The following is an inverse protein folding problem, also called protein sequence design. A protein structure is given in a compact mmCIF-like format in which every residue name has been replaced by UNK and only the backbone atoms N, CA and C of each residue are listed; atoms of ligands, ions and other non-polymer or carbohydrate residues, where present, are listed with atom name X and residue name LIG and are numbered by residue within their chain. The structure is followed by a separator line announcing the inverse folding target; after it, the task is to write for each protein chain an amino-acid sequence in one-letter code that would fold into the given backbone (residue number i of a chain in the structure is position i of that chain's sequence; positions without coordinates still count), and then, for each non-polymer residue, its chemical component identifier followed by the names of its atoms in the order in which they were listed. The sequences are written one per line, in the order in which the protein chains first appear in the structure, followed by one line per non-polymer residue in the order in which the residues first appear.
data_IF_334873047173
#
_entry.id   IF_334873047173
#
_cell.length_a   1.000
_cell.length_b   1.000
_cell.length_c   1.000
_cell.angle_alpha   90.00
_cell.angle_beta   90.00
_cell.angle_gamma   90.00
#
_symmetry.space_group_name_H-M   'P 1'
#
loop_
_entity.id
_entity.type
_entity.pdbx_description
1 polymer ?
#
# COMPACT_ATOMS: atom_id res chain seq x y z
N UNK A 1 9.64 3.14 -15.45
CA UNK A 1 9.10 2.38 -14.95
C UNK A 1 7.74 3.35 -14.33
N UNK A 2 6.26 2.81 -14.32
CA UNK A 2 5.08 3.79 -13.83
C UNK A 2 4.60 2.83 -12.43
N UNK A 3 5.17 3.83 -11.43
CA UNK A 3 5.18 2.84 -9.88
C UNK A 3 3.98 4.06 -9.30
N UNK A 4 2.87 3.00 -8.97
CA UNK A 4 1.44 3.71 -8.29
C UNK A 4 1.38 2.92 -7.04
N UNK A 5 1.68 3.91 -5.69
CA UNK A 5 1.70 3.66 -4.67
C UNK A 5 0.12 3.67 -4.27
N UNK A 6 -0.72 3.31 -4.17
CA UNK A 6 -2.39 3.19 -3.71
C UNK A 6 -2.38 3.42 -2.14
N UNK A 7 -2.11 4.53 -2.16
CA UNK A 7 -2.34 4.86 -0.39
C UNK A 7 -3.97 4.82 0.44
N UNK A 8 -3.79 3.48 0.64
CA UNK A 8 -4.50 3.40 1.67
C UNK A 8 -3.38 3.74 2.92
N UNK A 9 -4.07 4.69 3.81
CA UNK A 9 -3.00 5.19 4.80
C UNK A 9 -2.18 4.36 5.54
N UNK A 10 -0.99 5.35 5.28
CA UNK A 10 0.75 4.57 6.53
C UNK A 10 1.60 3.92 5.73
N UNK A 11 2.39 4.37 5.46
CA UNK A 11 3.63 3.45 5.67
C UNK A 11 5.02 4.17 6.12
N UNK A 12 5.53 4.12 6.94
CA UNK A 12 6.77 4.01 7.41
C UNK A 12 7.76 5.25 6.78
N UNK A 13 8.59 5.90 7.67
CA UNK A 13 9.54 6.76 7.45
C UNK A 13 11.04 6.28 7.45
N UNK A 14 11.82 6.81 5.89
CA UNK A 14 13.34 6.52 6.47
C UNK A 14 13.73 7.88 7.89
N UNK A 15 14.82 7.64 8.50
CA UNK A 15 15.02 8.63 9.10
C UNK A 15 15.67 9.99 8.50
N UNK A 16 15.44 10.97 8.45
CA UNK A 16 16.47 11.60 7.59
C UNK A 16 17.33 12.44 9.43
N UNK A 17 18.00 11.62 9.67
CA UNK A 17 18.98 12.30 10.76
C UNK A 17 19.27 13.70 10.38
N UNK A 18 18.78 14.76 10.60
CA UNK A 18 19.32 16.42 10.40
C UNK A 18 18.84 17.36 11.17
N UNK A 19 20.22 18.10 12.00
CA UNK A 19 20.00 18.66 13.14
C UNK A 19 19.24 20.39 12.45
N UNK A 20 18.09 20.78 13.59
CA UNK A 20 17.54 21.99 13.43
C UNK A 20 18.46 23.48 13.41
N UNK A 21 18.36 23.97 12.64
CA UNK A 21 19.02 25.10 12.28
C UNK A 21 17.49 26.16 11.81
N UNK A 22 17.46 27.51 12.48
CA UNK A 22 16.81 28.33 12.60
C UNK A 22 15.93 29.10 11.24
N UNK A 23 15.45 29.90 11.43
CA UNK A 23 13.96 30.31 10.40
C UNK A 23 14.96 31.25 9.28
N UNK A 24 16.00 30.72 8.55
CA UNK A 24 16.04 31.07 7.39
C UNK A 24 15.34 30.58 6.20
N UNK A 25 15.08 31.20 5.30
CA UNK A 25 14.06 30.49 4.15
C UNK A 25 14.64 29.44 3.67
N UNK A 26 14.08 27.97 3.64
CA UNK A 26 14.76 26.89 3.64
C UNK A 26 14.85 26.78 2.14
N UNK A 27 16.33 26.48 1.90
CA UNK A 27 16.66 27.02 0.28
C UNK A 27 15.92 25.27 -0.05
N UNK A 28 15.72 25.42 -1.69
CA UNK A 28 15.03 24.15 -2.10
C UNK A 28 16.37 22.42 -1.87
N UNK A 29 15.63 21.70 -1.61
CA UNK A 29 16.24 20.95 -1.28
C UNK A 29 16.33 19.70 -2.49
N UNK A 30 17.83 20.00 -3.47
CA UNK A 30 17.48 18.96 -4.72
C UNK A 30 17.60 17.43 -4.77
N UNK A 31 17.23 16.59 -5.19
CA UNK A 31 17.56 14.97 -5.54
C UNK A 31 17.75 14.90 -6.57
N UNK A 32 18.45 13.82 -7.04
CA UNK A 32 18.64 13.34 -8.25
C UNK A 32 18.46 11.90 -8.32
N UNK A 33 17.59 11.14 -9.47
CA UNK A 33 16.95 9.50 -9.40
C UNK A 33 17.29 9.72 -10.61
N UNK A 34 17.80 7.88 -11.33
CA UNK A 34 17.22 7.46 -12.73
C UNK A 34 15.70 7.13 -12.73
N UNK A 35 15.36 7.05 -13.69
CA UNK A 35 14.01 6.10 -14.16
C UNK A 35 13.45 4.94 -13.17
N UNK A 36 14.41 4.43 -12.66
CA UNK A 36 14.25 3.24 -11.91
C UNK A 36 14.69 3.47 -10.77
N UNK A 37 14.05 4.45 -9.75
CA UNK A 37 14.15 5.03 -8.79
C UNK A 37 16.04 5.39 -7.72
N UNK A 38 17.17 4.48 -8.69
CA UNK A 38 18.16 4.72 -8.08
C UNK A 38 18.67 6.05 -7.88
N UNK A 39 19.28 6.26 -6.74
CA UNK A 39 19.65 8.05 -6.44
C UNK A 39 20.76 7.91 -7.19
N UNK A 40 21.31 9.16 -8.07
CA UNK A 40 22.13 9.53 -8.78
C UNK A 40 22.83 11.13 -8.75
N UNK A 41 23.62 11.46 -9.25
CA UNK A 41 24.10 13.00 -9.17
C UNK A 41 23.13 13.86 -10.14
N UNK A 42 24.06 15.31 -10.30
CA UNK A 42 23.29 16.16 -11.42
C UNK A 42 23.71 15.61 -12.59
N UNK A 43 24.69 15.08 -12.50
CA UNK A 43 25.59 15.17 -14.12
C UNK A 43 25.50 14.38 -14.65
N UNK A 44 24.64 12.99 -14.22
CA UNK A 44 23.96 12.16 -14.91
C UNK A 44 22.80 12.59 -15.85
N UNK A 45 23.01 12.69 -17.44
CA UNK A 45 21.83 13.01 -18.03
C UNK A 45 20.73 12.28 -18.31
N UNK A 46 20.75 11.09 -17.11
CA UNK A 46 19.39 10.30 -17.48
C UNK A 46 18.39 10.69 -15.91
N UNK A 47 19.36 11.39 -15.42
CA UNK A 47 18.56 11.98 -13.66
C UNK A 47 17.36 12.91 -14.01
N UNK A 48 16.45 12.47 -13.52
CA UNK A 48 15.41 13.20 -13.09
C UNK A 48 15.41 14.12 -11.68
N UNK A 49 15.16 15.06 -11.79
CA UNK A 49 15.35 16.46 -10.35
C UNK A 49 14.27 16.11 -9.61
N UNK A 50 14.55 16.13 -8.22
CA UNK A 50 13.25 16.67 -7.52
C UNK A 50 13.83 17.81 -6.50
N UNK A 51 13.23 18.87 -6.35
CA UNK A 51 13.23 20.09 -5.36
C UNK A 51 11.98 19.79 -5.04
N UNK A 52 12.31 20.34 -3.38
CA UNK A 52 11.13 20.62 -2.42
C UNK A 52 11.51 22.08 -1.42
N UNK A 53 10.77 22.47 -1.75
CA UNK A 53 10.63 24.09 -1.34
C UNK A 53 9.58 23.96 -0.15
N UNK A 54 10.08 24.60 1.38
CA UNK A 54 9.42 24.44 2.24
C UNK A 54 8.84 26.08 2.10
N UNK A 55 7.40 26.15 2.54
CA UNK A 55 6.92 27.67 3.06
C UNK A 55 7.39 27.56 4.28
N UNK A 56 6.56 27.19 5.38
CA UNK A 56 7.11 26.59 6.52
C UNK A 56 7.64 25.18 6.74
N UNK A 57 7.41 25.37 8.91
CA UNK A 57 8.27 23.74 9.04
C UNK A 57 7.51 22.64 8.82
N UNK A 58 6.14 22.84 8.07
CA UNK A 58 5.48 21.21 7.84
C UNK A 58 5.09 22.01 6.26
N UNK A 59 4.48 22.98 5.70
CA UNK A 59 3.89 22.76 4.38
C UNK A 59 5.15 23.56 3.32
N UNK A 60 4.87 22.72 2.34
CA UNK A 60 5.98 23.33 1.11
C UNK A 60 5.00 22.46 -0.15
N UNK A 61 6.27 22.54 -1.25
CA UNK A 61 6.19 22.24 -2.54
C UNK A 61 7.01 21.40 -3.01
N UNK A 62 6.41 20.16 -4.01
CA UNK A 62 7.93 19.70 -4.81
C UNK A 62 7.53 19.61 -6.33
N UNK A 63 8.34 19.89 -6.87
CA UNK A 63 8.33 19.64 -8.26
C UNK A 63 9.23 18.43 -8.61
N UNK A 64 9.38 18.27 -9.96
CA UNK A 64 9.52 17.34 -10.02
C UNK A 64 10.11 17.38 -11.87
N UNK A 65 11.02 17.60 -12.11
CA UNK A 65 11.74 17.59 -13.48
C UNK A 65 11.97 16.29 -14.44
N UNK A 66 11.58 16.10 -15.80
CA UNK A 66 12.40 15.15 -16.36
C UNK A 66 14.16 15.62 -16.73
N UNK A 67 14.54 14.69 -17.29
CA UNK A 67 15.80 14.70 -17.72
C UNK A 67 16.61 15.79 -18.27
N UNK A 68 15.50 16.48 -19.25
CA UNK A 68 15.75 17.54 -20.17
C UNK A 68 15.71 18.67 -19.15
N UNK A 69 15.05 18.71 -18.16
CA UNK A 69 14.95 20.01 -17.05
C UNK A 69 13.50 20.48 -17.46
N UNK A 70 12.92 19.64 -18.25
CA UNK A 70 11.13 20.53 -17.96
C UNK A 70 10.69 19.91 -16.74
N UNK A 71 9.31 20.59 -16.53
CA UNK A 71 8.11 19.98 -15.47
C UNK A 71 7.58 19.13 -16.06
N UNK A 72 7.90 18.21 -14.63
CA UNK A 72 6.97 16.46 -15.02
C UNK A 72 5.75 16.79 -14.27
N UNK A 73 6.09 17.09 -12.69
CA UNK A 73 5.19 16.67 -11.58
C UNK A 73 5.27 18.41 -10.36
N UNK A 74 3.92 18.31 -10.12
CA UNK A 74 4.08 19.98 -9.16
C UNK A 74 2.99 19.00 -7.84
N UNK A 75 3.34 19.06 -6.87
CA UNK A 75 2.37 18.52 -5.83
C UNK A 75 2.78 19.85 -4.71
N UNK A 76 1.98 19.95 -4.41
CA UNK A 76 1.63 21.23 -2.66
C UNK A 76 1.11 20.53 -2.04
N UNK A 77 1.85 20.41 -1.00
CA UNK A 77 2.03 19.82 0.41
C UNK A 77 1.19 20.84 1.32
N UNK A 78 0.47 20.46 2.33
CA UNK A 78 -0.10 20.73 3.40
C UNK A 78 1.03 20.41 4.72
N UNK A 79 1.53 19.36 4.64
CA UNK A 79 2.63 18.67 5.67
C UNK A 79 3.35 17.45 4.49
N UNK A 80 4.58 18.59 4.00
CA UNK A 80 5.63 17.45 3.31
C UNK A 80 6.19 16.18 3.93
N UNK A 81 6.55 16.35 5.01
CA UNK A 81 6.87 15.53 6.35
C UNK A 81 6.13 14.25 6.06
N UNK A 82 4.97 14.24 6.42
CA UNK A 82 3.40 13.50 6.53
C UNK A 82 2.90 13.38 4.57
N UNK A 83 3.76 13.80 4.14
CA UNK A 83 3.29 13.48 2.73
C UNK A 83 1.51 14.10 2.28
N UNK A 84 1.24 14.99 3.08
CA UNK A 84 -0.31 15.03 2.92
C UNK A 84 -0.35 16.46 2.02
N UNK A 85 -1.00 15.73 0.89
CA UNK A 85 -1.33 17.00 -0.10
C UNK A 85 -2.37 17.79 -0.01
N UNK A 86 -2.49 19.17 -0.46
CA UNK A 86 -3.33 20.24 -0.16
C UNK A 86 -3.19 21.19 -1.11
N UNK A 87 -3.77 21.16 -2.39
CA UNK A 87 -4.40 21.89 -3.37
C UNK A 87 -3.97 21.05 -4.75
N UNK A 88 -4.27 21.50 -5.58
CA UNK A 88 -3.89 20.89 -7.02
C UNK A 88 -2.88 20.29 -7.28
N UNK A 89 -2.26 18.98 -7.33
CA UNK A 89 -1.30 18.30 -8.25
C UNK A 89 -2.01 18.19 -9.62
N UNK A 90 -0.25 18.43 -10.37
CA UNK A 90 -0.39 18.63 -11.89
C UNK A 90 0.78 17.78 -11.86
N UNK A 91 0.46 17.32 -13.39
CA UNK A 91 1.43 16.28 -13.84
C UNK A 91 1.77 16.71 -15.55
N UNK A 92 2.72 16.85 -15.92
CA UNK A 92 3.17 17.02 -17.74
C UNK A 92 4.03 15.88 -18.31
N UNK A 93 3.55 15.61 -19.34
CA UNK A 93 4.17 15.29 -20.32
C UNK A 93 5.28 15.78 -20.65
N UNK A 94 6.60 15.17 -21.42
CA UNK A 94 8.04 16.22 -21.56
C UNK A 94 7.65 16.59 -23.19
N UNK A 95 6.51 16.93 -23.50
CA UNK A 95 6.70 17.25 -24.80
C UNK A 95 5.94 18.84 -23.89
N UNK A 96 5.44 19.28 -22.69
CA UNK A 96 5.08 20.01 -22.18
C UNK A 96 3.18 19.95 -21.85
N UNK A 97 2.81 19.34 -22.84
CA UNK A 97 1.32 19.60 -22.33
C UNK A 97 0.91 18.71 -20.69
N UNK A 98 -0.44 19.43 -20.41
CA UNK A 98 -0.72 19.00 -19.59
C UNK A 98 -1.07 16.97 -19.20
N UNK A 99 -0.87 16.89 -18.55
CA UNK A 99 -1.11 14.89 -18.25
C UNK A 99 -2.17 15.04 -17.25
N UNK A 100 -1.91 15.68 -16.26
CA UNK A 100 -3.12 15.50 -15.00
C UNK A 100 -3.32 16.34 -14.38
N UNK A 101 -4.53 17.06 -13.99
CA UNK A 101 -4.63 17.72 -12.59
C UNK A 101 -5.44 17.22 -11.48
N UNK A 102 -5.49 16.84 -10.45
CA UNK A 102 -6.28 16.49 -9.48
C UNK A 102 -6.02 17.33 -8.05
N UNK A 103 -7.39 17.36 -7.64
CA UNK A 103 -7.26 18.12 -6.78
C UNK A 103 -7.46 17.65 -5.10
N UNK A 104 -6.83 18.14 -4.28
CA UNK A 104 -6.45 17.39 -2.63
C UNK A 104 -6.70 17.96 -1.93
N UNK A 105 -7.66 17.76 -0.72
CA UNK A 105 -7.99 18.90 0.59
C UNK A 105 -7.45 17.16 1.49
N UNK A 106 -6.48 17.21 2.39
CA UNK A 106 -6.23 16.98 3.83
C UNK A 106 -5.77 15.25 3.34
N UNK A 107 -4.85 15.37 2.01
CA UNK A 107 -4.39 14.13 1.11
C UNK A 107 -5.22 13.15 0.57
N UNK A 108 -6.70 13.72 0.54
CA UNK A 108 -7.46 13.15 -0.09
C UNK A 108 -8.30 13.73 -1.47
N UNK A 109 -8.52 13.14 -2.64
CA UNK A 109 -8.66 13.88 -3.75
C UNK A 109 -10.34 14.49 -3.65
N UNK A 110 -10.42 15.61 -3.53
CA UNK A 110 -11.44 16.49 -3.38
C UNK A 110 -11.65 17.84 -4.52
N UNK A 111 -12.41 17.57 -5.72
CA UNK A 111 -12.68 18.37 -6.86
C UNK A 111 -12.32 17.75 -8.11
N UNK A 112 -11.77 18.45 -8.81
CA UNK A 112 -11.57 17.61 -10.52
C UNK A 112 -10.69 16.47 -10.18
N UNK A 113 -11.10 15.63 -11.41
CA UNK A 113 -9.76 14.72 -11.64
C UNK A 113 -9.68 14.52 -13.31
N UNK A 114 -8.78 15.26 -13.64
CA UNK A 114 -8.74 15.64 -15.18
C UNK A 114 -7.63 14.76 -15.92
N UNK A 115 -7.65 13.98 -16.91
CA UNK A 115 -6.38 13.76 -17.57
C UNK A 115 -6.57 13.69 -18.88
N UNK A 116 -5.38 13.97 -20.01
CA UNK A 116 -4.97 14.33 -21.22
C UNK A 116 -4.30 13.59 -21.57
N UNK A 117 -4.72 13.29 -22.90
CA UNK A 117 -3.58 12.67 -24.15
C UNK A 117 -2.32 14.25 -24.23
N UNK A 118 -1.14 13.11 -25.15
CA UNK A 118 -0.15 13.98 -25.21
C UNK A 118 -0.40 15.25 -26.09
N UNK A 119 -1.33 15.25 -26.58
CA UNK A 119 -1.90 16.28 -28.05
C UNK A 119 -2.86 17.28 -27.03
N UNK A 120 -2.93 17.57 -26.08
CA UNK A 120 -4.04 18.25 -25.05
C UNK A 120 -5.49 17.38 -25.22
N UNK A 121 -5.79 16.48 -25.90
CA UNK A 121 -7.14 15.80 -26.32
C UNK A 121 -7.64 15.42 -24.86
N UNK A 122 -8.46 16.08 -24.35
CA UNK A 122 -9.28 15.28 -22.74
C UNK A 122 -9.28 13.64 -22.76
N UNK A 123 -8.77 12.82 -21.73
CA UNK A 123 -9.23 11.45 -21.93
C UNK A 123 -9.81 11.28 -20.58
N UNK A 124 -10.07 12.17 -20.11
CA UNK A 124 -10.71 11.87 -18.59
C UNK A 124 -11.25 12.89 -17.86
N UNK A 125 -12.65 12.87 -17.16
CA UNK A 125 -13.32 13.84 -16.47
C UNK A 125 -13.78 13.10 -15.57
N UNK A 126 -13.45 13.16 -13.75
CA UNK A 126 -13.96 12.68 -12.63
C UNK A 126 -14.35 13.75 -11.70
N UNK A 127 -15.43 13.51 -11.19
CA UNK A 127 -15.49 14.44 -10.11
C UNK A 127 -15.25 13.64 -8.48
N UNK A 128 -14.59 14.12 -7.33
CA UNK A 128 -14.25 13.43 -6.55
C UNK A 128 -14.82 14.50 -5.02
N UNK A 129 -15.21 13.51 -3.72
CA UNK A 129 -15.69 14.33 -2.81
C UNK A 129 -15.00 13.48 -1.63
N UNK A 130 -14.34 13.93 -0.79
CA UNK A 130 -13.79 13.33 0.42
C UNK A 130 -13.18 12.26 0.10
N UNK A 131 -12.12 11.58 -1.43
CA UNK A 131 -11.68 10.77 -1.85
C UNK A 131 -12.38 9.92 -2.46
N UNK A 132 -14.35 9.61 -2.04
CA UNK A 132 -15.03 9.07 -3.24
C UNK A 132 -15.15 10.06 -4.58
N UNK A 133 -14.86 8.65 -5.45
CA UNK A 133 -15.00 9.09 -7.01
C UNK A 133 -16.51 8.86 -7.62
N UNK A 134 -16.80 9.86 -8.63
CA UNK A 134 -18.12 9.37 -8.80
C UNK A 134 -17.68 8.47 -10.33
N UNK A 135 -18.89 7.88 -11.24
CA UNK A 135 -18.63 7.73 -12.59
C UNK A 135 -18.35 9.03 -13.25
N UNK A 136 -17.35 9.00 -14.01
CA UNK A 136 -16.69 9.96 -14.58
C UNK A 136 -17.04 9.66 -16.22
N UNK A 137 -16.75 11.14 -17.15
CA UNK A 137 -16.43 10.60 -18.18
C UNK A 137 -15.17 9.98 -19.23
N UNK A 138 -15.06 9.25 -19.83
CA UNK A 138 -13.75 8.57 -20.75
C UNK A 138 -14.09 8.73 -22.07
N UNK A 139 -12.99 9.56 -22.52
CA UNK A 139 -12.46 9.94 -24.12
C UNK A 139 -11.50 8.70 -25.15
N UNK A 140 -11.78 8.53 -25.87
CA UNK A 140 -10.56 7.96 -26.90
C UNK A 140 -9.59 9.28 -27.25
N UNK A 141 -8.49 8.77 -28.18
CA UNK A 141 -7.67 9.91 -28.37
C UNK A 141 -7.91 10.69 -29.88
N UNK A 142 -8.94 10.13 -30.63
CA UNK A 142 -9.83 11.27 -31.43
C UNK A 142 -10.90 12.02 -30.71
N UNK A 143 -11.07 12.10 -29.31
CA UNK A 143 -12.45 12.74 -28.83
C UNK A 143 -13.23 11.67 -28.34
N UNK A 144 -13.70 10.62 -29.17
CA UNK A 144 -15.00 9.93 -29.09
C UNK A 144 -14.72 9.29 -27.83
N UNK A 145 -16.33 9.22 -27.15
CA UNK A 145 -16.58 8.98 -25.15
C UNK A 145 -16.20 7.74 -25.91
N UNK A 146 -16.01 6.89 -24.39
CA UNK A 146 -15.68 5.44 -24.05
C UNK A 146 -16.22 4.93 -22.94
N UNK A 147 -16.68 3.66 -22.57
CA UNK A 147 -17.00 2.95 -21.50
C UNK A 147 -15.95 3.81 -20.50
N UNK A 148 -17.11 4.01 -19.22
CA UNK A 148 -15.99 4.68 -18.14
C UNK A 148 -15.61 3.13 -17.54
N UNK A 149 -14.03 3.24 -17.13
CA UNK A 149 -13.26 2.42 -16.35
C UNK A 149 -12.56 3.31 -15.44
N UNK A 150 -12.11 2.71 -14.04
CA UNK A 150 -11.97 3.44 -13.30
C UNK A 150 -10.33 3.76 -13.17
N UNK A 151 -10.57 5.23 -12.70
CA UNK A 151 -9.00 5.89 -12.75
C UNK A 151 -7.83 5.16 -12.47
N UNK A 152 -7.81 4.48 -11.02
CA UNK A 152 -7.07 3.71 -10.61
C UNK A 152 -7.57 2.33 -9.97
N UNK A 153 -7.22 1.71 -10.63
CA UNK A 153 -7.56 0.02 -10.22
C UNK A 153 -6.17 -1.12 -10.02
N UNK A 154 -6.30 -1.32 -8.30
CA UNK A 154 -5.85 -2.21 -7.81
C UNK A 154 -5.43 -3.83 -8.28
N UNK A 155 -3.98 -4.34 -7.80
CA UNK A 155 -4.19 -5.71 -7.97
C UNK A 155 -5.14 -6.42 -7.71
N UNK A 156 -5.66 -7.67 -8.44
CA UNK A 156 -6.53 -8.53 -7.76
C UNK A 156 -5.99 -9.63 -7.67
N UNK A 157 -5.98 -10.28 -6.96
CA UNK A 157 -6.18 -11.89 -6.43
C UNK A 157 -7.41 -12.96 -7.15
N UNK A 158 -6.50 -14.23 -8.21
CA UNK A 158 -7.83 -15.11 -8.68
C UNK A 158 -8.05 -15.56 -7.62
N UNK A 159 -9.93 -14.94 -7.74
CA UNK A 159 -10.68 -15.24 -6.48
C UNK A 159 -10.88 -14.50 -5.37
N UNK A 160 -10.18 -13.43 -5.77
CA UNK A 160 -10.36 -12.06 -4.75
C UNK A 160 -9.47 -11.64 -3.67
N UNK A 161 -9.78 -11.29 -2.52
CA UNK A 161 -8.89 -10.66 -1.52
C UNK A 161 -9.57 -11.59 -0.26
N UNK A 162 -10.50 -12.34 -0.36
CA UNK A 162 -11.32 -13.46 0.74
C UNK A 162 -10.30 -14.60 0.36
N UNK A 163 -9.90 -14.92 -0.87
CA UNK A 163 -9.22 -16.20 -1.87
C UNK A 163 -7.58 -16.41 -1.05
N UNK A 164 -7.05 -14.51 -1.58
CA UNK A 164 -5.84 -14.52 -0.63
C UNK A 164 -5.55 -14.65 0.18
N UNK A 165 -6.46 -13.98 1.15
CA UNK A 165 -6.38 -14.00 2.78
C UNK A 165 -6.40 -15.96 2.81
N UNK A 166 -7.25 -16.81 2.16
CA UNK A 166 -7.33 -17.69 2.92
C UNK A 166 -5.73 -18.66 2.46
N UNK A 167 -5.47 -18.15 1.04
CA UNK A 167 -4.37 -18.67 0.68
C UNK A 167 -2.86 -18.84 1.69
N UNK A 168 -3.31 -17.37 1.84
CA UNK A 168 -1.59 -17.04 3.01
C UNK A 168 -2.06 -17.24 4.64
N UNK A 169 -3.45 -17.30 5.09
CA UNK A 169 -3.60 -18.09 6.34
C UNK A 169 -3.48 -19.63 6.67
N UNK A 170 -3.32 -20.44 5.52
CA UNK A 170 -3.26 -22.04 5.39
C UNK A 170 -2.03 -22.07 4.86
N UNK A 171 -1.12 -21.35 4.16
CA UNK A 171 0.30 -21.54 4.06
C UNK A 171 1.06 -21.24 5.28
N UNK A 172 0.67 -20.44 6.54
CA UNK A 172 1.26 -20.43 7.91
C UNK A 172 1.59 -21.50 7.91
N UNK A 173 3.06 -21.44 8.53
CA UNK A 173 3.30 -22.94 9.43
C UNK A 173 4.30 -22.40 10.44
N UNK A 174 4.28 -22.21 11.02
CA UNK A 174 5.20 -21.68 12.84
C UNK A 174 6.47 -22.99 12.99
N UNK A 175 7.40 -22.54 13.07
CA UNK A 175 8.65 -22.92 13.39
C UNK A 175 8.33 -23.44 15.68
N UNK A 176 9.19 -24.15 15.48
CA UNK A 176 8.83 -24.41 17.53
C UNK A 176 8.98 -23.43 18.27
N UNK A 177 9.96 -22.52 17.76
CA UNK A 177 10.07 -21.42 18.49
C UNK A 177 8.56 -20.33 18.78
N UNK A 178 8.43 -20.12 17.77
CA UNK A 178 7.51 -19.26 17.08
C UNK A 178 6.20 -20.30 17.63
N UNK A 179 6.24 -21.60 17.56
CA UNK A 179 5.05 -21.86 18.74
C UNK A 179 5.22 -21.90 19.81
N UNK A 180 6.41 -22.08 20.39
CA UNK A 180 6.35 -21.80 21.87
C UNK A 180 6.02 -20.08 22.39
N UNK A 181 5.97 -19.41 21.50
CA UNK A 181 5.67 -17.35 21.75
C UNK A 181 4.41 -17.48 21.51
N UNK A 182 3.53 -18.51 20.36
CA UNK A 182 2.39 -18.02 20.56
C UNK A 182 1.40 -18.78 21.52
N UNK A 183 2.15 -19.86 22.36
CA UNK A 183 1.38 -20.91 23.35
C UNK A 183 1.26 -20.34 24.65
N UNK A 184 2.50 -19.25 24.45
CA UNK A 184 2.83 -18.79 25.46
C UNK A 184 1.57 -17.38 25.80
N UNK A 185 1.48 -16.65 24.94
CA UNK A 185 0.69 -15.57 24.42
C UNK A 185 -1.13 -15.66 24.72
N UNK A 186 -1.11 -17.33 23.85
CA UNK A 186 -2.73 -18.23 24.14
C UNK A 186 -2.98 -18.22 25.61
N UNK A 187 -1.59 -19.08 26.47
CA UNK A 187 -1.83 -19.16 27.46
C UNK A 187 -2.47 -17.72 28.79
N UNK A 188 -1.65 -16.42 28.36
CA UNK A 188 -1.72 -15.56 28.77
C UNK A 188 -3.50 -15.02 28.31
N UNK A 189 -3.65 -14.95 27.33
CA UNK A 189 -5.01 -14.79 26.67
C UNK A 189 -6.11 -15.51 27.36
N UNK A 190 -6.29 -17.11 27.44
CA UNK A 190 -7.03 -17.67 27.90
C UNK A 190 -7.81 -17.47 29.83
N UNK A 191 -6.80 -16.64 30.48
CA UNK A 191 -6.97 -16.51 31.48
C UNK A 191 -7.59 -15.10 31.80
N UNK A 192 -7.93 -14.18 30.56
CA UNK A 192 -8.75 -13.17 30.48
C UNK A 192 -10.39 -13.37 30.50
N UNK A 193 -11.30 -12.53 31.15
CA UNK A 193 -12.72 -13.22 30.91
C UNK A 193 -13.07 -12.84 29.69
N UNK A 194 -12.53 -12.30 28.77
CA UNK A 194 -13.24 -12.21 27.21
C UNK A 194 -12.66 -13.33 26.19
N UNK A 195 -11.71 -14.13 26.69
CA UNK A 195 -10.96 -14.91 25.90
C UNK A 195 -10.71 -14.82 24.39
N UNK A 196 -10.54 -13.78 24.25
CA UNK A 196 -10.67 -13.02 22.71
C UNK A 196 -9.13 -13.46 22.33
N UNK A 197 -8.17 -14.25 21.25
CA UNK A 197 -7.26 -14.37 20.60
C UNK A 197 -7.70 -13.83 18.84
N UNK A 198 -7.49 -12.88 19.05
CA UNK A 198 -7.12 -11.87 17.86
C UNK A 198 -6.07 -11.12 17.71
N UNK A 199 -5.36 -11.68 16.08
CA UNK A 199 -3.91 -10.77 16.11
C UNK A 199 -4.22 -10.75 14.21
N UNK A 200 -3.12 -9.09 14.15
CA UNK A 200 -3.47 -9.02 12.68
C UNK A 200 -1.81 -8.92 12.20
N UNK A 201 -1.68 -8.66 11.14
CA UNK A 201 -0.12 -8.61 10.18
C UNK A 201 -0.54 -8.01 9.48
N UNK A 202 -0.23 -6.76 9.35
CA UNK A 202 0.12 -5.76 7.87
C UNK A 202 1.29 -6.16 7.29
N UNK A 203 0.90 -6.50 5.93
CA UNK A 203 1.59 -6.97 4.94
C UNK A 203 1.60 -6.03 4.01
N UNK A 204 2.55 -5.21 3.20
CA UNK A 204 2.73 -4.47 1.92
C UNK A 204 2.94 -5.99 0.88
N UNK A 205 2.51 -5.72 -0.26
CA UNK A 205 2.44 -6.73 -1.16
C UNK A 205 3.01 -5.67 -2.14
N UNK A 206 4.63 -5.97 -3.18
CA UNK A 206 4.78 -5.07 -4.63
C UNK A 206 4.39 -6.23 -5.52
N UNK A 207 3.35 -6.03 -6.32
CA UNK A 207 2.86 -6.26 -7.91
C UNK A 207 3.45 -6.29 -8.92
N UNK A 208 4.36 -6.80 -9.59
CA UNK A 208 4.92 -5.96 -10.97
C UNK A 208 3.64 -5.81 -11.95
N UNK A 209 4.33 -4.88 -13.03
CA UNK A 209 3.28 -4.87 -14.40
C UNK A 209 2.91 -6.18 -14.26
N UNK A 210 3.61 -7.39 -14.69
CA UNK A 210 3.36 -8.15 -15.36
C UNK A 210 2.23 -8.83 -14.18
N UNK A 211 1.58 -8.34 -13.32
CA UNK A 211 1.42 -9.14 -12.09
C UNK A 211 1.81 -9.99 -11.34
N UNK A 212 3.40 -10.49 -11.38
CA UNK A 212 3.83 -11.01 -10.31
C UNK A 212 4.36 -10.44 -9.02
N UNK A 213 4.11 -11.18 -7.68
CA UNK A 213 4.32 -10.79 -6.69
C UNK A 213 5.76 -10.37 -6.95
N UNK A 214 6.37 -9.65 -6.55
CA UNK A 214 7.73 -9.00 -6.63
C UNK A 214 8.70 -8.85 -5.77
N UNK A 215 7.78 -8.42 -4.06
CA UNK A 215 8.39 -8.13 -2.76
C UNK A 215 7.42 -8.68 -1.82
N UNK A 216 7.95 -8.87 -0.54
CA UNK A 216 6.41 -8.30 0.32
C UNK A 216 7.11 -8.40 1.37
N UNK A 217 6.84 -7.30 2.33
CA UNK A 217 7.09 -7.02 3.62
C UNK A 217 6.23 -6.30 4.66
N UNK A 218 6.48 -6.76 5.85
CA UNK A 218 5.65 -6.84 7.17
C UNK A 218 5.90 -5.49 7.82
N UNK A 219 4.67 -4.65 7.68
CA UNK A 219 4.29 -3.23 7.67
C UNK A 219 4.32 -2.89 9.16
N UNK A 220 3.39 -3.63 10.23
CA UNK A 220 3.07 -3.35 11.54
C UNK A 220 2.83 -5.11 11.79
N UNK A 221 3.24 -5.53 12.90
CA UNK A 221 2.80 -6.59 13.34
C UNK A 221 3.01 -5.97 15.13
N UNK A 222 1.87 -7.31 16.03
CA UNK A 222 1.92 -7.07 17.16
C UNK A 222 1.79 -8.34 17.76
N UNK A 223 2.40 -9.40 16.81
CA UNK A 223 2.91 -10.47 17.10
C UNK A 223 3.96 -11.06 16.43
N UNK A 224 5.28 -11.01 16.68
CA UNK A 224 6.76 -11.20 16.01
C UNK A 224 6.54 -12.66 15.45
N UNK A 225 6.14 -14.05 16.15
CA UNK A 225 6.16 -15.19 15.51
C UNK A 225 4.88 -14.81 14.56
N UNK A 226 4.41 -14.33 14.04
CA UNK A 226 3.37 -14.47 13.30
C UNK A 226 3.91 -14.10 11.79
N UNK A 227 4.46 -12.76 12.29
CA UNK A 227 5.40 -11.84 11.18
C UNK A 227 6.20 -12.70 10.34
N UNK A 228 7.42 -13.51 10.48
CA UNK A 228 8.05 -13.75 9.85
C UNK A 228 7.21 -15.37 8.90
N UNK A 229 6.28 -15.99 9.84
CA UNK A 229 5.16 -17.42 8.96
C UNK A 229 4.71 -16.81 8.11
N UNK A 230 3.99 -15.50 8.56
CA UNK A 230 3.56 -14.61 7.47
C UNK A 230 3.82 -14.61 6.00
N UNK A 231 5.37 -14.02 6.27
CA UNK A 231 6.08 -13.75 4.82
C UNK A 231 6.31 -15.07 4.26
N UNK A 232 6.83 -16.24 5.41
CA UNK A 232 7.31 -17.16 4.08
C UNK A 232 5.83 -18.07 3.27
N UNK A 233 4.70 -17.72 3.78
CA UNK A 233 3.41 -18.05 3.51
C UNK A 233 3.67 -17.60 2.38
N UNK A 234 3.18 -15.79 2.29
CA UNK A 234 3.44 -15.22 0.92
C UNK A 234 3.86 -15.50 0.32
N UNK A 235 5.79 -15.63 0.35
CA UNK A 235 6.04 -16.03 -0.81
C UNK A 235 6.09 -17.29 -1.15
N UNK A 236 5.05 -18.63 -0.89
CA UNK A 236 5.04 -19.20 -1.66
C UNK A 236 3.74 -19.39 -2.45
N UNK A 237 2.69 -18.00 -2.84
CA UNK A 237 2.21 -17.48 -3.66
C UNK A 237 2.20 -18.00 -4.75
N UNK A 238 1.48 -19.08 -5.11
CA UNK A 238 1.35 -19.42 -7.11
C UNK A 238 0.61 -18.81 -7.82
N UNK A 239 -0.17 -18.33 -7.17
CA UNK A 239 -0.91 -17.42 -8.44
C UNK A 239 -1.04 -15.98 -8.61
N UNK A 240 -0.95 -15.88 -9.77
CA UNK A 240 -0.88 -14.68 -10.25
C UNK A 240 -1.82 -13.50 -10.14
N UNK A 241 -1.56 -11.91 -9.98
CA UNK A 241 -2.25 -11.08 -9.40
C UNK A 241 -2.87 -10.97 -11.28
N UNK A 242 -4.25 -10.48 -11.73
CA UNK A 242 -4.53 -9.44 -12.43
C UNK A 242 -3.47 -8.05 -11.95
N UNK A 243 -3.28 -7.32 -12.78
CA UNK A 243 -2.04 -6.44 -12.28
C UNK A 243 -2.80 -5.40 -11.91
N UNK A 244 -1.97 -3.98 -11.63
CA UNK A 244 -2.85 -2.99 -10.78
C UNK A 244 -3.00 -2.16 -12.23
N UNK A 245 -3.94 -1.03 -12.40
CA UNK A 245 -3.83 -0.09 -13.41
C UNK A 245 -4.12 1.53 -13.05
N UNK A 246 -3.61 2.22 -13.42
CA UNK A 246 -3.79 3.89 -13.26
C UNK A 246 -3.76 4.11 -15.08
N UNK A 247 -5.21 5.00 -14.85
CA UNK A 247 -5.74 5.37 -16.15
C UNK A 247 -5.29 4.50 -17.38
N UNK A 248 -5.73 3.26 -17.24
CA UNK A 248 -5.83 2.29 -18.10
C UNK A 248 -4.26 1.13 -18.19
N UNK A 249 -3.50 2.22 -17.76
CA UNK A 249 -2.07 1.65 -18.39
C UNK A 249 -1.90 0.88 -16.80
N UNK A 250 -0.90 -0.33 -17.08
CA UNK A 250 -0.63 -1.07 -16.28
C UNK A 250 0.67 -0.62 -15.64
N UNK A 251 0.61 -1.03 -13.95
CA UNK A 251 1.79 -0.06 -12.74
C UNK A 251 2.22 -1.13 -12.02
N UNK A 252 3.51 -0.84 -12.04
CA UNK A 252 3.59 -1.81 -10.53
C UNK A 252 3.16 -1.05 -9.37
N UNK A 253 2.42 -1.92 -8.01
CA UNK A 253 1.88 -1.04 -6.90
C UNK A 253 2.27 -1.96 -6.10
N UNK A 254 2.57 -1.23 -4.96
CA UNK A 254 1.90 -1.28 -3.61
C UNK A 254 0.92 -1.11 -2.90
N UNK A 255 0.84 -2.18 -2.11
CA UNK A 255 -0.57 -2.54 -1.20
C UNK A 255 -0.36 -3.29 -0.29
N UNK A 256 -1.22 -2.71 0.69
CA UNK A 256 -1.45 -3.50 2.10
C UNK A 256 -2.38 -4.69 2.24
N UNK A 257 -2.22 -5.78 2.76
CA UNK A 257 -2.99 -6.29 3.57
C UNK A 257 -3.12 -7.06 4.71
N UNK A 258 -4.36 -6.96 5.07
CA UNK A 258 -4.43 -7.14 6.59
C UNK A 258 -4.60 -8.75 6.96
N UNK A 259 -4.00 -9.07 7.13
CA UNK A 259 -3.51 -10.76 7.09
C UNK A 259 -4.30 -11.28 8.93
N UNK A 260 -5.29 -11.50 8.97
CA UNK A 260 -5.91 -11.59 10.38
C UNK A 260 -5.74 -12.79 10.86
N UNK A 261 -5.39 -13.51 11.98
CA UNK A 261 -5.84 -14.62 13.15
C UNK A 261 -6.45 -14.81 14.17
N UNK A 262 -7.12 -15.58 14.17
CA UNK A 262 -8.45 -15.56 14.93
C UNK A 262 -7.99 -17.11 15.62
N UNK A 263 -8.10 -17.16 17.16
CA UNK A 263 -8.24 -18.53 17.66
C UNK A 263 -9.99 -18.75 18.15
N UNK A 264 -10.08 -19.77 16.99
CA UNK A 264 -11.65 -20.84 17.85
C UNK A 264 -11.65 -21.38 18.53
N UNK A 265 -12.19 -20.58 19.52
CA UNK A 265 -12.35 -21.38 20.80
C UNK A 265 -13.88 -22.33 20.38
N UNK A 266 -13.86 -23.86 20.29
CA UNK A 266 -14.99 -24.59 20.33
C UNK A 266 -16.16 -24.24 21.98
N UNK A 267 -17.28 -23.50 21.45
CA UNK A 267 -18.25 -22.92 22.42
C UNK A 267 -17.94 -24.90 23.27
N UNK A 268 -17.58 -24.34 24.59
CA UNK A 268 -17.36 -25.83 25.56
C UNK A 268 -19.08 -26.64 25.09
N UNK A 269 -18.74 -27.99 25.22
CA UNK A 269 -19.78 -28.84 25.37
C UNK A 269 -20.25 -28.44 26.96
N UNK A 270 -21.14 -27.77 27.31
CA UNK A 270 -21.77 -27.89 28.35
C UNK A 270 -21.64 -29.41 29.24
N UNK A 271 -20.41 -29.69 29.71
CA UNK A 271 -20.21 -30.95 30.04
C UNK A 271 -20.83 -31.54 31.75
N UNK A 272 -22.03 -32.05 31.43
CA UNK A 272 -22.34 -32.00 32.67
C UNK A 272 -22.06 -32.59 33.87
N UNK A 273 -22.21 -31.92 34.63
CA UNK A 273 -21.42 -31.88 36.24
C UNK A 273 -22.32 -32.90 36.66
N UNK A 274 -22.96 -34.39 36.77
CA UNK A 274 -22.64 -35.25 37.83
C UNK A 274 -21.78 -36.42 37.44
N UNK A 275 -20.90 -36.48 38.34
CA UNK A 275 -19.49 -37.15 38.29
C UNK A 275 -19.62 -39.05 38.30
N UNK A 276 -18.30 -39.34 37.58
CA UNK A 276 -17.84 -40.07 38.62
C UNK A 276 -16.72 -40.58 37.53
N UNK A 277 -15.24 -41.41 38.33
CA UNK A 277 -14.01 -41.24 37.96
C UNK A 277 -13.21 -42.10 37.21
N UNK A 278 -11.86 -42.13 37.24
CA UNK A 278 -10.96 -42.28 35.75
C UNK A 278 -10.39 -43.82 35.59
N UNK A 279 -10.18 -43.64 34.11
CA UNK A 279 -8.87 -44.97 33.89
C UNK A 279 -8.18 -44.26 32.46
N UNK A 280 -7.18 -45.29 32.32
CA UNK A 280 -5.58 -44.70 31.59
C UNK A 280 -5.30 -44.92 30.58
N UNK A 281 -4.15 -43.83 30.29
CA UNK A 281 -3.12 -44.41 28.79
C UNK A 281 -3.98 -43.94 27.13
N UNK A 282 -3.21 -43.12 26.58
CA UNK A 282 -3.02 -43.36 25.01
C UNK A 282 -3.28 -41.63 24.48
N UNK A 283 -1.82 -41.93 23.50
CA UNK A 283 -1.46 -40.85 23.01
C UNK A 283 -2.26 -40.34 22.31
N UNK A 284 -2.03 -38.88 21.61
CA UNK A 284 -3.12 -38.12 20.71
C UNK A 284 -2.73 -38.23 19.37
N UNK A 285 -3.72 -38.12 18.70
CA UNK A 285 -4.04 -37.69 17.30
C UNK A 285 -3.86 -36.21 16.34
N UNK A 286 -3.32 -36.27 15.19
CA UNK A 286 -3.02 -34.96 15.27
C UNK A 286 -3.87 -33.74 14.06
N UNK A 287 -3.64 -32.75 13.89
CA UNK A 287 -4.58 -31.66 13.90
C UNK A 287 -4.78 -31.36 12.07
N UNK A 288 -5.88 -31.54 12.21
CA UNK A 288 -6.28 -31.00 10.16
C UNK A 288 -7.15 -29.53 10.40
N UNK A 289 -6.41 -28.95 9.38
CA UNK A 289 -6.83 -27.98 8.92
C UNK A 289 -8.66 -27.94 7.70
N UNK A 290 -9.25 -26.25 8.07
CA UNK A 290 -9.88 -25.85 7.15
C UNK A 290 -9.52 -24.55 6.55
#
# INVERSE_FOLDING_TARGET
MKTCIFYLGWLLAWPLAGQAQGPGLLNPVAYFFTEDFKATTADDSLAYCVETTFRDSLSGMMRVYYPSGKLKQFVPHGDVRRRIIYGTLSNWYENGAMRSKEDFVMGKRHGDLLTYYPDGTPKRREQHVHGRGGVGSCYAPDGSPVPYFGYEQLPLYPGGETELLKEITRGVRLNPKETAEMRQEIAQVMNTPHKNWKREVLVELVVAEDGRLADARVVLSGSPYLSAATLRSVAQLKRQFMPARRDGQVVKCHFIVPVSFTLEIPPQAASKFYGQPPEFYGQPPGLLGR
#
